data_IF_227698613775
#
_entry.id   IF_227698613775
#
_cell.length_a   1.000
_cell.length_b   1.000
_cell.length_c   1.000
_cell.angle_alpha   90.00
_cell.angle_beta   90.00
_cell.angle_gamma   90.00
#
_symmetry.space_group_name_H-M   'P 1'
#
loop_
_entity.id
_entity.type
_entity.pdbx_description
1 polymer ?
#
# COMPACT_ATOMS: atom_id res chain seq x y z
N UNK A 1 4.60 -2.87 18.78
CA UNK A 1 3.63 -2.62 20.08
C UNK A 1 4.45 -1.94 20.60
N UNK A 2 5.76 -2.00 21.44
CA UNK A 2 6.46 -0.93 22.27
C UNK A 2 6.36 0.06 21.57
N UNK A 3 6.45 0.04 20.70
CA UNK A 3 6.14 2.10 19.47
C UNK A 3 5.37 2.87 19.89
N UNK A 4 4.21 2.10 20.06
CA UNK A 4 2.80 2.56 20.47
C UNK A 4 2.45 3.45 21.46
N UNK A 5 3.23 2.60 22.56
CA UNK A 5 2.80 2.67 24.04
C UNK A 5 4.11 3.51 24.38
N UNK A 6 5.58 3.77 23.79
CA UNK A 6 6.52 4.68 24.03
C UNK A 6 5.57 6.35 23.61
N UNK A 7 4.79 5.91 22.79
CA UNK A 7 4.05 7.29 22.06
C UNK A 7 2.74 7.74 22.40
N UNK A 8 2.37 6.74 23.10
CA UNK A 8 0.96 7.04 24.25
C UNK A 8 0.88 8.68 24.71
N UNK A 9 1.54 9.60 25.10
CA UNK A 9 1.05 10.83 25.49
C UNK A 9 1.60 12.05 24.69
N UNK A 10 2.18 11.32 23.73
CA UNK A 10 2.21 12.10 21.86
C UNK A 10 0.93 12.46 21.61
N UNK A 11 0.68 10.99 21.24
CA UNK A 11 -0.77 10.89 20.54
C UNK A 11 -1.98 11.72 21.45
N UNK A 12 -2.16 11.30 22.83
CA UNK A 12 -2.98 11.88 23.74
C UNK A 12 -2.90 13.61 23.02
N UNK A 13 -1.63 14.00 23.09
CA UNK A 13 -1.42 15.97 22.61
C UNK A 13 -1.83 16.00 21.68
N UNK A 14 -1.63 15.51 20.36
CA UNK A 14 -2.33 15.28 19.08
C UNK A 14 -4.14 15.33 19.27
N UNK A 15 -4.41 14.29 20.08
CA UNK A 15 -5.54 14.61 19.94
C UNK A 15 -6.44 15.19 20.77
N UNK A 16 -5.89 15.55 21.69
CA UNK A 16 -6.55 17.15 22.68
C UNK A 16 -6.57 18.46 21.44
N UNK A 17 -5.36 18.25 20.61
CA UNK A 17 -5.35 19.95 19.68
C UNK A 17 -6.36 19.32 18.91
N UNK A 18 -6.32 18.35 18.31
CA UNK A 18 -7.28 18.05 16.62
C UNK A 18 -8.27 17.93 16.81
N UNK A 19 -8.74 17.59 17.76
CA UNK A 19 -10.10 17.36 18.49
C UNK A 19 -11.51 18.32 18.14
N UNK A 20 -10.84 19.56 18.77
CA UNK A 20 -11.79 21.00 18.89
C UNK A 20 -12.01 21.46 17.42
N UNK A 21 -10.71 21.31 16.65
CA UNK A 21 -10.46 22.14 15.11
C UNK A 21 -11.18 21.39 14.22
N UNK A 22 -12.22 19.92 14.53
CA UNK A 22 -12.78 19.33 13.53
C UNK A 22 -11.54 18.49 12.60
N UNK A 23 -10.30 18.27 13.31
CA UNK A 23 -9.08 17.35 12.22
C UNK A 23 -8.85 16.34 12.60
N UNK A 24 -9.21 14.94 11.44
CA UNK A 24 -8.45 14.00 12.16
C UNK A 24 -7.12 13.06 11.75
N UNK A 25 -6.91 12.60 12.87
CA UNK A 25 -4.98 11.91 13.14
C UNK A 25 -5.52 10.58 12.75
N UNK A 26 -4.08 10.38 12.00
CA UNK A 26 -3.92 9.08 12.02
C UNK A 26 -2.32 8.91 12.14
N UNK A 27 -1.98 7.82 12.50
CA UNK A 27 -0.26 7.29 12.78
C UNK A 27 -0.31 6.05 12.39
N UNK A 28 1.03 5.84 11.56
CA UNK A 28 1.69 5.29 11.33
C UNK A 28 2.90 4.99 11.53
N UNK A 29 3.14 4.16 13.04
CA UNK A 29 4.36 4.53 13.56
C UNK A 29 5.52 5.61 13.42
N UNK A 30 6.17 5.55 12.23
CA UNK A 30 6.50 7.13 12.59
C UNK A 30 6.16 8.10 11.45
N UNK A 31 5.00 7.55 10.61
CA UNK A 31 4.23 8.59 9.70
C UNK A 31 3.18 8.98 10.34
N UNK A 32 3.13 10.48 10.46
CA UNK A 32 1.73 11.32 10.94
C UNK A 32 0.52 12.03 9.51
N UNK A 33 -0.42 11.48 9.87
CA UNK A 33 -0.98 12.15 8.54
C UNK A 33 -1.98 13.10 9.42
N UNK A 34 -2.73 13.97 9.13
CA UNK A 34 -3.54 15.02 9.11
C UNK A 34 -4.35 15.12 7.88
N UNK A 35 -5.67 15.04 8.26
CA UNK A 35 -7.03 15.34 7.57
C UNK A 35 -8.03 16.05 7.85
N UNK A 36 -8.80 17.02 6.81
CA UNK A 36 -9.79 17.45 7.44
C UNK A 36 -10.75 17.60 6.26
N UNK A 37 -12.31 18.55 6.44
CA UNK A 37 -13.00 19.14 5.06
C UNK A 37 -12.57 20.60 5.05
N UNK A 38 -12.01 21.27 6.10
CA UNK A 38 -11.27 22.75 6.54
C UNK A 38 -9.87 22.67 5.58
N UNK A 39 -9.56 24.02 5.55
CA UNK A 39 -7.95 24.08 5.08
C UNK A 39 -7.09 23.98 6.00
N UNK A 40 -5.96 23.05 6.04
CA UNK A 40 -4.96 23.12 7.38
C UNK A 40 -4.15 24.51 6.94
N UNK A 41 -4.18 25.22 8.40
CA UNK A 41 -3.20 26.11 8.20
C UNK A 41 -1.88 26.24 8.04
N UNK A 42 -0.94 26.89 8.03
CA UNK A 42 0.19 26.53 8.15
C UNK A 42 0.38 27.04 9.47
N UNK A 43 -0.23 27.98 10.40
CA UNK A 43 -0.22 27.94 11.59
C UNK A 43 -0.32 26.45 12.40
N UNK A 44 -1.26 25.78 12.72
CA UNK A 44 -1.42 24.35 12.81
C UNK A 44 -0.15 23.30 12.37
N UNK A 45 0.21 23.24 11.34
CA UNK A 45 1.64 22.80 10.94
C UNK A 45 2.79 23.43 12.19
N UNK A 46 2.79 24.64 12.18
CA UNK A 46 3.71 24.80 13.18
C UNK A 46 3.23 24.43 14.35
N UNK A 47 2.27 24.46 15.11
CA UNK A 47 1.77 23.73 16.59
C UNK A 47 1.81 22.44 16.50
N UNK A 48 1.84 21.86 15.14
CA UNK A 48 2.29 20.16 15.29
C UNK A 48 3.66 19.96 15.37
N UNK A 49 4.33 20.46 14.44
CA UNK A 49 6.25 20.57 14.70
C UNK A 49 6.40 20.95 16.23
N UNK A 50 5.80 22.34 16.59
CA UNK A 50 6.24 22.54 18.23
C UNK A 50 6.17 20.92 19.39
N UNK A 51 4.43 20.49 19.27
CA UNK A 51 4.42 19.45 19.74
C UNK A 51 5.39 18.07 19.50
N UNK A 52 5.79 18.20 18.73
CA UNK A 52 6.75 16.97 17.91
C UNK A 52 8.38 17.20 18.71
N UNK A 53 8.40 18.22 18.72
CA UNK A 53 9.86 18.93 18.84
C UNK A 53 10.11 18.84 20.70
N UNK A 54 8.53 18.85 21.40
CA UNK A 54 8.39 18.79 23.07
C UNK A 54 9.05 17.57 23.11
N UNK A 55 9.21 16.12 22.39
CA UNK A 55 8.96 15.05 22.57
C UNK A 55 10.72 14.19 22.46
N UNK A 56 11.38 15.57 21.86
CA UNK A 56 12.26 15.40 21.38
C UNK A 56 12.67 14.55 20.13
N UNK A 57 11.85 14.68 19.32
CA UNK A 57 11.52 13.94 18.22
C UNK A 57 11.88 15.44 16.38
N UNK A 58 12.75 14.57 15.73
CA UNK A 58 12.28 15.53 14.62
C UNK A 58 11.64 15.41 13.37
N UNK A 59 11.26 16.11 12.76
CA UNK A 59 10.33 15.82 11.52
C UNK A 59 11.27 16.07 10.21
N UNK A 60 11.12 14.92 9.39
CA UNK A 60 11.58 14.87 8.07
C UNK A 60 11.07 16.24 7.34
N UNK A 61 11.40 17.14 7.13
CA UNK A 61 10.97 18.52 6.16
C UNK A 61 10.95 17.79 4.89
N UNK A 62 12.28 17.48 4.53
CA UNK A 62 12.31 16.71 2.61
C UNK A 62 10.80 15.75 2.47
N UNK A 63 10.39 15.27 3.54
CA UNK A 63 9.21 14.26 3.50
C UNK A 63 7.68 14.50 3.52
N UNK A 64 8.09 15.85 4.51
CA UNK A 64 6.64 16.39 5.13
C UNK A 64 6.28 17.15 3.86
N UNK A 65 4.51 17.11 3.81
CA UNK A 65 3.61 17.61 2.31
C UNK A 65 2.98 18.13 3.06
N UNK A 66 2.04 19.24 2.45
CA UNK A 66 0.89 19.63 2.56
C UNK A 66 -0.09 19.11 1.34
N UNK A 67 -0.97 18.78 1.28
CA UNK A 67 -1.72 18.59 -0.23
C UNK A 67 -3.18 18.94 0.24
N UNK A 68 -3.91 19.14 -0.89
CA UNK A 68 -5.21 19.65 -1.52
C UNK A 68 -6.21 18.36 -2.18
N UNK A 69 -7.10 17.85 -1.53
CA UNK A 69 -8.13 16.39 -1.55
C UNK A 69 -7.93 16.53 -3.41
N UNK A 70 -7.87 17.46 -4.34
CA UNK A 70 -8.10 17.83 -5.36
C UNK A 70 -7.15 17.19 -6.63
N UNK A 71 -5.59 16.74 -5.56
CA UNK A 71 -4.74 15.88 -6.25
C UNK A 71 -4.68 14.38 -6.01
N UNK A 72 -3.75 13.92 -6.66
CA UNK A 72 -3.97 12.83 -6.68
C UNK A 72 -2.35 12.41 -5.22
N UNK A 73 -3.13 11.65 -4.17
CA UNK A 73 -1.97 11.11 -3.34
C UNK A 73 -1.88 10.32 -2.86
N UNK A 74 -0.15 9.75 -2.76
CA UNK A 74 0.52 8.51 -2.68
C UNK A 74 0.20 8.71 -1.06
N UNK A 75 -0.54 8.13 -0.28
CA UNK A 75 -0.89 7.33 1.09
C UNK A 75 -0.26 5.76 1.29
N UNK A 76 0.65 5.78 1.92
CA UNK A 76 1.70 4.51 2.03
C UNK A 76 1.45 3.51 1.42
N UNK A 77 1.49 3.38 0.23
CA UNK A 77 1.36 2.28 -0.92
C UNK A 77 -0.18 2.48 -2.00
N UNK A 78 -0.77 3.19 -1.07
CA UNK A 78 -2.30 3.13 -1.80
C UNK A 78 -2.50 4.59 -2.46
N UNK A 79 -2.99 4.74 -3.91
CA UNK A 79 -3.38 6.05 -4.29
C UNK A 79 -4.60 6.99 -3.63
N UNK A 80 -4.89 7.85 -3.76
CA UNK A 80 -5.93 8.35 -2.83
C UNK A 80 -6.80 9.51 -3.93
N UNK A 81 -7.27 9.14 -4.68
CA UNK A 81 -7.84 10.55 -5.53
C UNK A 81 -9.34 10.76 -5.49
N UNK A 82 -10.11 11.70 -5.45
CA UNK A 82 -11.79 12.68 -5.19
C UNK A 82 -12.56 10.84 -4.15
N UNK A 83 -11.49 10.92 -3.21
CA UNK A 83 -12.15 9.99 -2.18
C UNK A 83 -11.92 8.26 -2.12
N UNK A 84 -11.75 8.12 -3.46
CA UNK A 84 -11.37 6.61 -3.87
C UNK A 84 -9.79 6.89 -3.77
N UNK A 85 -9.76 4.81 -3.50
CA UNK A 85 -8.33 3.91 -3.52
C UNK A 85 -8.23 3.27 -4.04
N UNK A 86 -7.08 3.88 -4.82
CA UNK A 86 -6.47 3.13 -6.13
C UNK A 86 -5.46 2.31 -5.87
N UNK A 87 -4.65 1.49 -6.61
CA UNK A 87 -3.50 0.60 -6.54
C UNK A 87 -2.58 1.57 -7.29
N UNK A 88 -1.70 2.00 -7.11
CA UNK A 88 -0.49 2.28 -7.84
C UNK A 88 -0.31 1.54 -8.75
N UNK A 89 -0.11 2.40 -10.10
CA UNK A 89 0.32 2.00 -11.54
C UNK A 89 1.41 1.40 -11.20
N UNK A 90 2.43 1.86 -10.56
CA UNK A 90 3.43 0.80 -10.64
C UNK A 90 3.55 -0.54 -10.11
N UNK A 91 2.85 -0.63 -9.14
CA UNK A 91 2.48 -2.26 -8.95
C UNK A 91 1.26 -2.82 -9.88
N UNK A 92 0.82 -2.23 -9.69
CA UNK A 92 -0.19 -3.16 -11.24
C UNK A 92 0.68 -3.86 -12.27
N UNK A 93 1.34 -2.95 -12.70
CA UNK A 93 2.33 -3.31 -13.87
C UNK A 93 3.64 -4.03 -13.42
N UNK A 94 3.69 -4.07 -12.35
CA UNK A 94 4.99 -5.41 -11.40
C UNK A 94 4.31 -6.82 -11.44
N UNK A 95 2.98 -6.55 -11.14
CA UNK A 95 1.96 -7.73 -10.79
C UNK A 95 1.58 -8.14 -12.56
N UNK A 96 0.81 -7.42 -13.38
CA UNK A 96 1.26 -7.83 -14.84
C UNK A 96 2.24 -8.84 -15.13
N UNK A 97 3.79 -7.87 -14.88
CA UNK A 97 4.71 -8.37 -15.56
C UNK A 97 5.33 -9.96 -15.03
N UNK A 98 5.30 -10.07 -13.31
CA UNK A 98 5.15 -11.19 -12.63
C UNK A 98 4.38 -12.31 -12.89
N UNK A 99 2.99 -11.84 -13.27
CA UNK A 99 2.21 -12.90 -14.07
C UNK A 99 2.18 -13.65 -15.45
N UNK A 100 2.83 -13.06 -16.12
CA UNK A 100 3.38 -13.17 -17.61
C UNK A 100 4.63 -13.59 -17.54
N UNK A 101 5.88 -13.87 -16.80
CA UNK A 101 6.65 -14.40 -16.13
C UNK A 101 6.57 -15.95 -15.31
N UNK A 102 5.33 -15.99 -14.79
CA UNK A 102 5.07 -17.44 -14.51
C UNK A 102 4.21 -17.93 -15.36
N UNK A 103 3.34 -17.79 -15.96
CA UNK A 103 2.59 -18.09 -17.10
C UNK A 103 3.61 -19.00 -18.12
N UNK A 104 4.36 -17.92 -18.40
CA UNK A 104 5.72 -18.53 -19.54
C UNK A 104 6.18 -19.47 -19.16
N UNK A 105 6.61 -19.98 -17.88
CA UNK A 105 7.23 -20.85 -16.91
C UNK A 105 6.19 -21.88 -16.86
N UNK A 106 5.36 -21.58 -16.65
CA UNK A 106 4.36 -22.96 -16.62
C UNK A 106 3.90 -23.56 -17.99
N UNK A 107 3.79 -22.69 -19.02
CA UNK A 107 3.44 -23.15 -20.37
C UNK A 107 5.21 -24.12 -20.86
N UNK A 108 5.89 -23.35 -20.68
CA UNK A 108 7.54 -24.54 -20.80
C UNK A 108 7.43 -25.39 -20.36
N UNK A 109 6.97 -25.73 -18.79
CA UNK A 109 7.36 -26.93 -17.95
C UNK A 109 6.12 -27.70 -19.01
N UNK A 110 5.01 -27.33 -19.03
CA UNK A 110 4.12 -28.14 -19.52
C UNK A 110 4.99 -28.63 -20.94
N UNK A 111 4.99 -27.98 -22.04
CA UNK A 111 5.26 -28.32 -23.16
C UNK A 111 6.90 -29.64 -22.69
N UNK A 112 7.83 -29.04 -22.09
CA UNK A 112 8.96 -30.34 -21.28
C UNK A 112 8.34 -31.62 -21.15
N UNK A 113 7.21 -31.44 -20.24
CA UNK A 113 6.80 -33.01 -19.51
C UNK A 113 6.12 -33.67 -20.92
N UNK A 114 5.80 -32.74 -21.86
CA UNK A 114 4.57 -33.75 -23.16
C UNK A 114 5.83 -34.39 -23.49
N UNK A 115 7.07 -33.26 -23.93
CA UNK A 115 8.45 -33.70 -24.68
C UNK A 115 8.58 -34.87 -24.18
N UNK A 116 9.25 -34.77 -22.57
CA UNK A 116 9.82 -36.38 -22.21
C UNK A 116 8.42 -37.39 -21.83
N UNK A 117 7.54 -37.02 -21.92
CA UNK A 117 6.50 -38.16 -21.97
C UNK A 117 6.37 -38.86 -23.04
N UNK A 118 6.95 -38.03 -24.49
CA UNK A 118 7.15 -39.04 -25.95
C UNK A 118 8.70 -39.58 -25.73
N UNK A 119 9.60 -39.32 -25.66
CA UNK A 119 10.89 -39.56 -25.39
C UNK A 119 10.71 -41.24 -24.79
N UNK A 120 10.11 -41.07 -23.39
CA UNK A 120 9.92 -42.28 -22.27
C UNK A 120 9.04 -42.24 -21.81
N UNK A 121 8.08 -43.07 -22.40
CA UNK A 121 6.55 -42.80 -21.74
C UNK A 121 6.67 -43.61 -19.92
N UNK A 122 7.94 -44.28 -19.37
CA UNK A 122 7.89 -44.99 -18.30
C UNK A 122 8.02 -43.84 -17.25
N UNK A 123 8.04 -42.51 -17.40
CA UNK A 123 9.01 -40.96 -16.65
C UNK A 123 7.73 -40.94 -16.15
N UNK A 124 6.96 -40.98 -14.88
CA UNK A 124 6.14 -40.52 -13.79
C UNK A 124 7.08 -39.80 -12.51
N UNK A 125 6.88 -38.47 -13.46
CA UNK A 125 7.42 -37.39 -12.29
C UNK A 125 6.54 -37.03 -11.37
N UNK A 126 6.54 -37.37 -10.40
CA UNK A 126 5.59 -36.78 -9.36
C UNK A 126 5.57 -35.32 -8.76
N UNK A 127 5.21 -34.61 -9.33
CA UNK A 127 5.07 -33.26 -9.42
C UNK A 127 3.10 -33.50 -9.68
N UNK A 128 2.94 -33.67 -8.14
CA UNK A 128 1.58 -33.60 -7.94
C UNK A 128 1.49 -31.53 -7.42
N UNK A 129 1.33 -31.17 -8.24
CA UNK A 129 1.19 -29.30 -8.46
C UNK A 129 -0.23 -29.19 -8.57
N UNK A 130 -0.72 -28.22 -7.52
CA UNK A 130 -2.37 -27.90 -6.67
C UNK A 130 -3.20 -28.04 -8.27
N UNK A 131 -4.15 -28.67 -8.17
CA UNK A 131 -5.35 -28.50 -9.20
C UNK A 131 -6.21 -26.82 -8.77
N UNK A 132 -5.86 -26.45 -9.47
CA UNK A 132 -7.08 -24.99 -9.21
C UNK A 132 -7.86 -24.82 -10.22
N UNK A 133 -9.23 -25.22 -9.51
CA UNK A 133 -10.65 -25.72 -10.01
C UNK A 133 -11.39 -23.63 -10.21
N UNK A 134 -10.21 -23.11 -10.50
CA UNK A 134 -10.65 -22.00 -10.97
C UNK A 134 -10.42 -21.72 -12.97
N UNK A 135 -11.74 -22.06 -13.41
CA UNK A 135 -12.14 -21.31 -14.49
C UNK A 135 -12.50 -20.36 -13.82
N UNK A 136 -11.39 -18.64 -14.53
CA UNK A 136 -12.78 -16.98 -14.53
C UNK A 136 -12.75 -16.95 -15.63
N UNK A 137 -13.85 -16.77 -15.97
CA UNK A 137 -14.57 -15.99 -17.12
C UNK A 137 -14.40 -15.16 -17.94
N UNK A 138 -13.99 -14.72 -19.35
CA UNK A 138 -13.90 -13.48 -19.50
C UNK A 138 -14.70 -12.29 -19.19
N UNK A 139 -14.97 -11.96 -18.27
CA UNK A 139 -15.96 -11.00 -18.69
C UNK A 139 -15.10 -9.39 -18.39
N UNK A 140 -15.18 -9.09 -19.47
CA UNK A 140 -15.07 -7.79 -19.63
C UNK A 140 -14.72 -6.62 -18.76
N UNK A 141 -13.10 -6.11 -19.13
CA UNK A 141 -13.17 -4.77 -18.58
C UNK A 141 -13.46 -4.11 -19.40
N UNK A 142 -14.63 -3.23 -19.34
CA UNK A 142 -14.34 -1.51 -19.95
C UNK A 142 -13.78 -0.44 -18.97
N UNK A 143 -12.99 0.51 -19.00
CA UNK A 143 -12.73 1.18 -18.46
C UNK A 143 -12.18 2.31 -20.49
#
# INVERSE_FOLDING_TARGET
>A
MLSVLSYLNHFYEFHKYVEPEGIRFTCFIDDLTFSSEKFISKTFKRIVYRIIQNYRLDVNHSKTRHRTFNKEINVTGAIVKDGEKFIPNKLQKKLYFTYVELDEIELVTRKLLLMLKKVSPDVTFGLTFFRDDRTVPASRCYC
#
